data_IF_895763624836
#
_entry.id   IF_895763624836
#
_cell.length_a   1.000
_cell.length_b   1.000
_cell.length_c   1.000
_cell.angle_alpha   90.00
_cell.angle_beta   90.00
_cell.angle_gamma   90.00
#
_symmetry.space_group_name_H-M   'P 1'
#
loop_
_entity.id
_entity.type
_entity.pdbx_description
1 polymer ?
#
# COMPACT_ATOMS: atom_id res chain seq x y z
N UNK A 1 -8.80 -2.04 7.06
CA UNK A 1 -8.68 -2.44 5.87
C UNK A 1 -8.57 -3.70 5.36
N UNK A 2 -8.82 -4.23 4.29
CA UNK A 2 -8.89 -6.17 3.83
C UNK A 2 -7.77 -6.22 3.15
N UNK A 3 -7.18 -6.98 2.60
CA UNK A 3 -6.23 -7.70 1.39
C UNK A 3 -7.08 -7.32 -0.03
N UNK A 4 -8.36 -7.61 0.24
CA UNK A 4 -9.04 -7.83 -0.54
C UNK A 4 -9.67 -5.79 -1.82
N UNK A 5 -9.06 -4.89 -0.74
CA UNK A 5 -9.39 -3.88 -0.71
C UNK A 5 -8.48 -3.46 -2.62
N UNK A 6 -8.00 -4.30 -2.34
CA UNK A 6 -6.75 -3.96 -3.46
C UNK A 6 -6.11 -5.21 -4.42
N UNK A 7 -7.05 -5.89 -4.45
CA UNK A 7 -6.86 -7.27 -4.82
C UNK A 7 -7.06 -6.93 -6.78
N UNK A 8 -6.18 -6.68 -7.20
CA UNK A 8 -5.95 -6.47 -8.46
C UNK A 8 -5.83 -4.82 -9.34
N UNK A 9 -5.55 -4.66 -7.82
CA UNK A 9 -5.18 -3.57 -8.55
C UNK A 9 -3.68 -2.76 -8.79
N UNK A 10 -3.15 -1.58 -9.61
CA UNK A 10 -1.94 -1.65 -9.83
C UNK A 10 -0.94 -1.48 -8.52
N UNK A 11 -1.42 -0.93 -7.42
CA UNK A 11 -0.90 -0.36 -6.16
C UNK A 11 -0.51 -1.97 -5.97
N UNK A 12 -0.95 -2.99 -5.55
CA UNK A 12 -0.38 -4.46 -5.39
C UNK A 12 0.35 -4.65 -6.43
N UNK A 13 0.32 -4.57 -7.77
CA UNK A 13 0.87 -5.36 -8.62
C UNK A 13 2.60 -4.47 -8.78
N UNK A 14 2.56 -3.46 -8.30
CA UNK A 14 3.74 -2.10 -8.31
C UNK A 14 4.39 -2.76 -7.32
N UNK A 15 3.81 -3.12 -6.38
CA UNK A 15 4.92 -3.74 -4.72
C UNK A 15 5.02 -4.96 -4.70
N UNK A 16 4.23 -5.99 -5.25
CA UNK A 16 4.93 -7.34 -6.28
C UNK A 16 5.94 -7.26 -6.93
N UNK A 17 6.05 -5.98 -8.22
CA UNK A 17 7.01 -5.98 -8.61
C UNK A 17 8.77 -5.70 -7.82
N UNK A 18 8.44 -5.07 -6.75
CA UNK A 18 9.60 -4.78 -6.34
C UNK A 18 10.09 -6.19 -4.85
N UNK A 19 8.82 -6.99 -4.60
CA UNK A 19 9.04 -7.99 -3.87
C UNK A 19 8.58 -7.61 -2.54
N UNK A 20 7.91 -6.58 -2.38
CA UNK A 20 7.69 -6.26 -1.13
C UNK A 20 6.28 -6.32 -0.44
N UNK A 21 5.49 -6.99 -1.21
CA UNK A 21 4.01 -7.28 -1.05
C UNK A 21 3.90 -7.42 1.00
N UNK A 22 4.64 -8.41 1.19
CA UNK A 22 4.62 -8.55 2.80
C UNK A 22 4.85 -8.04 3.58
N UNK A 23 5.68 -6.91 3.32
CA UNK A 23 5.83 -5.68 4.17
C UNK A 23 5.03 -5.03 4.11
N UNK A 24 4.40 -4.86 2.83
CA UNK A 24 2.99 -3.85 2.72
C UNK A 24 2.13 -4.30 3.30
N UNK A 25 1.79 -5.42 3.30
CA UNK A 25 0.79 -6.30 4.55
C UNK A 25 0.61 -6.13 5.66
N UNK A 26 2.23 -6.37 5.91
CA UNK A 26 2.42 -5.98 7.72
C UNK A 26 2.49 -4.70 7.96
N UNK A 27 2.56 -3.57 7.69
CA UNK A 27 2.27 -2.47 7.78
C UNK A 27 1.22 -1.78 7.46
N UNK A 28 0.03 -2.23 6.61
CA UNK A 28 -1.28 -2.17 6.69
C UNK A 28 -2.11 -2.54 8.45
N UNK A 29 -1.37 -3.59 8.31
CA UNK A 29 -1.96 -4.46 9.64
C UNK A 29 -1.21 -3.73 11.11
N UNK A 30 -0.27 -3.06 10.83
CA UNK A 30 0.05 -2.29 12.11
C UNK A 30 -0.18 -0.43 12.50
N UNK A 31 -0.89 0.20 11.18
CA UNK A 31 -1.02 1.08 10.80
C UNK A 31 -0.14 1.87 10.55
N UNK A 32 0.96 1.65 10.32
CA UNK A 32 2.05 2.57 9.94
C UNK A 32 2.32 3.25 8.28
N UNK A 33 1.69 4.32 8.79
CA UNK A 33 1.25 4.99 7.49
C UNK A 33 2.99 5.74 6.68
N UNK A 34 3.51 6.07 7.25
CA UNK A 34 4.87 6.67 7.15
C UNK A 34 5.72 5.26 6.05
N UNK A 35 5.55 3.98 6.62
CA UNK A 35 6.20 2.92 5.93
C UNK A 35 5.45 2.43 4.49
N UNK A 36 3.89 2.61 4.89
CA UNK A 36 3.28 2.19 3.45
C UNK A 36 3.59 3.16 2.38
N UNK A 37 3.58 4.53 2.94
CA UNK A 37 3.80 5.89 1.72
C UNK A 37 5.54 5.20 1.02
N UNK A 38 6.43 5.13 1.96
CA UNK A 38 7.57 4.71 1.50
C UNK A 38 7.56 3.71 0.55
N UNK A 39 7.00 2.13 0.76
CA UNK A 39 6.86 1.08 -0.30
C UNK A 39 6.10 1.49 -1.43
N UNK A 40 5.18 2.01 -1.26
CA UNK A 40 4.22 2.61 -2.40
C UNK A 40 5.69 3.92 -3.04
N UNK A 41 6.29 4.78 -2.50
CA UNK A 41 7.06 5.98 -3.40
C UNK A 41 8.08 4.44 -4.12
N UNK A 42 8.75 3.91 -3.32
CA UNK A 42 9.67 3.06 -3.50
C UNK A 42 9.14 2.16 -5.03
N UNK A 43 7.68 1.42 -4.83
CA UNK A 43 7.07 0.72 -5.96
C UNK A 43 6.92 1.57 -7.35
N UNK A 44 6.28 2.87 -7.02
CA UNK A 44 6.54 3.62 -8.43
C UNK A 44 5.35 3.96 -8.23
N UNK A 45 4.67 4.08 -7.42
CA UNK A 45 3.27 4.69 -6.87
C UNK A 45 2.94 6.12 -7.12
N UNK A 46 2.38 6.24 -7.97
CA UNK A 46 2.02 8.52 -7.75
C UNK A 46 1.77 8.31 -6.60
N UNK A 47 1.76 9.68 -6.53
CA UNK A 47 0.82 10.30 -5.05
C UNK A 47 -0.47 10.35 -4.39
N UNK A 48 -1.12 11.09 -5.83
CA UNK A 48 -2.83 10.75 -5.69
C UNK A 48 -3.32 9.03 -5.19
N UNK A 49 -2.35 8.25 -5.93
CA UNK A 49 -2.67 6.57 -5.55
C UNK A 49 -2.19 6.44 -4.13
N UNK A 50 -1.46 6.79 -3.76
CA UNK A 50 -0.34 6.45 -2.38
C UNK A 50 -1.07 7.20 -1.37
N UNK A 51 -2.03 8.57 -1.54
CA UNK A 51 -2.94 9.49 -0.18
C UNK A 51 -4.32 8.40 -0.80
N UNK A 52 -4.70 7.86 -1.58
CA UNK A 52 -6.21 7.09 -1.57
C UNK A 52 -5.85 5.95 -0.83
N UNK A 53 -5.13 5.23 -0.98
CA UNK A 53 -4.40 4.21 0.26
C UNK A 53 -4.30 4.70 1.90
N UNK A 54 -3.73 5.75 1.74
CA UNK A 54 -3.70 6.35 3.24
C UNK A 54 -4.94 6.29 3.80
N UNK A 55 -5.64 7.02 3.01
CA UNK A 55 -7.31 7.08 3.80
C UNK A 55 -8.41 6.29 3.80
N UNK A 56 -7.74 5.40 2.76
CA UNK A 56 -8.62 3.75 3.58
C UNK A 56 -8.45 3.51 4.71
N UNK A 57 -6.73 3.31 5.10
CA UNK A 57 -6.26 2.91 6.28
C UNK A 57 -7.16 3.73 7.31
N UNK A 58 -6.78 5.06 7.30
CA UNK A 58 -7.37 5.68 8.10
C UNK A 58 -8.79 5.70 8.88
N UNK A 59 -9.62 4.98 7.09
CA UNK A 59 -11.07 5.00 7.68
C UNK A 59 -11.34 3.78 8.24
N UNK A 60 -10.36 2.63 8.16
CA UNK A 60 -10.45 1.14 8.35
C UNK A 60 -11.34 1.31 10.33
#
# INVERSE_FOLDING_TARGET
>A
MEESDFEGTLVLEKVAQIGKLDLFYEAIDSDDFEKVRKLLRRAGVDSESIELVIKKMSEA
#
